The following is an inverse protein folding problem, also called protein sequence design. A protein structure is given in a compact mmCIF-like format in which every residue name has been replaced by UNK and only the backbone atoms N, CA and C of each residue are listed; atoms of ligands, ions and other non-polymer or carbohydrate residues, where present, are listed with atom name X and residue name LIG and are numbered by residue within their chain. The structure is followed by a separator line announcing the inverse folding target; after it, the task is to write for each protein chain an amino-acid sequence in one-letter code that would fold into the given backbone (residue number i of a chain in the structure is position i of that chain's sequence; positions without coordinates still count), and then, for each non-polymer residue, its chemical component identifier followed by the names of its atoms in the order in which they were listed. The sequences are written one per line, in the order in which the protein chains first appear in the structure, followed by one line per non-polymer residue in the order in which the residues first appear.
data_IF_735290613892
#
_entry.id   IF_735290613892
#
_cell.length_a   1.000
_cell.length_b   1.000
_cell.length_c   1.000
_cell.angle_alpha   90.00
_cell.angle_beta   90.00
_cell.angle_gamma   90.00
#
_symmetry.space_group_name_H-M   'P 1'
#
loop_
_entity.id
_entity.type
_entity.pdbx_description
1 polymer ?
#
# COMPACT_ATOMS: atom_id res chain seq x y z
N UNK A 1 -6.08 -44.82 -4.98
CA UNK A 1 -7.34 -44.28 -4.61
C UNK A 1 -7.02 -42.83 -3.43
N UNK A 2 -7.27 -42.01 -4.21
CA UNK A 2 -7.19 -40.81 -3.46
C UNK A 2 -8.10 -41.04 -2.11
N UNK A 3 -7.61 -40.96 -0.94
CA UNK A 3 -8.72 -41.33 0.08
C UNK A 3 -9.18 -39.74 0.40
N UNK A 4 -10.02 -39.67 1.38
CA UNK A 4 -10.51 -38.35 2.05
C UNK A 4 -9.87 -37.39 2.58
N UNK A 5 -8.69 -37.74 3.25
CA UNK A 5 -8.16 -35.94 3.65
C UNK A 5 -7.11 -36.00 2.70
N UNK A 6 -6.65 -36.46 1.10
CA UNK A 6 -6.43 -36.34 0.40
C UNK A 6 -7.41 -35.16 -0.56
N UNK A 7 -8.62 -34.89 -0.53
CA UNK A 7 -9.63 -34.33 -1.58
C UNK A 7 -9.48 -33.20 -0.64
N UNK A 8 -9.64 -33.09 0.89
CA UNK A 8 -9.68 -32.26 1.81
C UNK A 8 -8.74 -31.15 1.47
N UNK A 9 -7.35 -31.90 1.41
CA UNK A 9 -6.37 -30.72 1.50
C UNK A 9 -6.53 -30.38 -0.04
N UNK A 10 -6.67 -30.86 -1.10
CA UNK A 10 -6.48 -30.52 -2.46
C UNK A 10 -8.15 -29.32 -2.31
N UNK A 11 -8.98 -29.51 -1.73
CA UNK A 11 -10.06 -28.15 -1.73
C UNK A 11 -9.23 -27.21 -0.90
N UNK A 12 -8.88 -27.53 0.49
CA UNK A 12 -8.01 -26.27 0.81
C UNK A 12 -7.21 -25.57 0.07
N UNK A 13 -6.60 -26.25 -0.19
CA UNK A 13 -5.40 -25.38 -1.25
C UNK A 13 -5.73 -24.92 -2.13
N UNK A 14 -6.95 -25.02 -3.28
CA UNK A 14 -7.41 -24.45 -4.18
C UNK A 14 -8.39 -22.85 -3.71
N UNK A 15 -8.91 -23.01 -2.29
CA UNK A 15 -9.90 -22.03 -1.43
C UNK A 15 -8.53 -21.19 -1.13
N UNK A 16 -7.27 -21.19 -0.61
CA UNK A 16 -6.19 -20.14 -0.82
C UNK A 16 -5.78 -19.86 -1.61
N UNK A 17 -5.26 -20.11 -2.86
CA UNK A 17 -4.84 -19.87 -3.82
C UNK A 17 -5.85 -19.06 -4.43
N UNK A 18 -7.37 -19.34 -4.46
CA UNK A 18 -8.83 -18.77 -4.87
C UNK A 18 -8.43 -16.98 -4.17
N UNK A 19 -8.36 -17.57 -2.98
CA UNK A 19 -8.26 -15.99 -1.81
C UNK A 19 -7.13 -14.99 -2.14
N UNK A 20 -5.65 -15.97 -2.47
CA UNK A 20 -4.61 -14.95 -2.72
C UNK A 20 -4.91 -14.31 -4.07
N UNK A 21 -5.51 -14.93 -4.76
CA UNK A 21 -5.63 -14.05 -6.19
C UNK A 21 -6.37 -12.88 -6.00
N UNK A 22 -7.20 -13.43 -5.72
CA UNK A 22 -9.03 -12.09 -5.05
C UNK A 22 -7.71 -11.12 -4.20
N UNK A 23 -7.33 -11.34 -3.31
CA UNK A 23 -6.45 -10.16 -2.54
C UNK A 23 -5.10 -9.50 -3.44
N UNK A 24 -4.72 -10.20 -4.57
CA UNK A 24 -3.81 -10.00 -5.55
C UNK A 24 -4.37 -8.63 -6.61
N UNK A 25 -5.69 -9.20 -6.91
CA UNK A 25 -6.10 -8.74 -7.55
C UNK A 25 -6.95 -7.58 -7.10
N UNK A 26 -7.12 -7.04 -6.05
CA UNK A 26 -8.13 -6.48 -4.96
C UNK A 26 -6.67 -5.32 -4.94
N UNK A 27 -5.46 -5.80 -4.91
CA UNK A 27 -4.01 -4.57 -4.09
C UNK A 27 -3.58 -4.37 -6.00
N UNK A 28 -4.05 -4.84 -6.93
CA UNK A 28 -3.14 -3.72 -7.99
C UNK A 28 -3.70 -2.34 -8.35
N UNK A 29 -5.34 -2.25 -8.14
CA UNK A 29 -4.82 -0.75 -8.30
C UNK A 29 -4.83 0.51 -7.51
N UNK A 30 -5.15 0.05 -6.10
CA UNK A 30 -4.70 1.04 -5.25
C UNK A 30 -3.34 1.27 -4.99
N UNK A 31 -1.97 0.16 -5.56
CA UNK A 31 -0.81 0.21 -5.39
C UNK A 31 -0.28 0.77 -6.36
N UNK A 32 -1.18 0.81 -7.63
CA UNK A 32 -0.36 1.24 -8.68
C UNK A 32 -0.64 2.93 -9.24
N UNK A 33 -1.75 3.18 -8.13
CA UNK A 33 -2.22 5.20 -7.98
C UNK A 33 -1.41 5.65 -6.54
N UNK A 34 -1.31 4.83 -5.59
CA UNK A 34 0.22 5.39 -5.08
C UNK A 34 1.56 5.23 -5.83
N UNK A 35 1.62 4.11 -6.30
CA UNK A 35 3.35 4.56 -6.83
C UNK A 35 3.04 5.39 -7.67
N UNK A 36 1.93 6.14 -8.60
CA UNK A 36 1.67 7.06 -9.73
C UNK A 36 1.94 8.41 -8.66
N UNK A 37 1.12 8.21 -7.59
CA UNK A 37 0.85 9.68 -6.71
C UNK A 37 2.33 9.62 -6.18
N UNK A 38 2.86 8.88 -5.63
CA UNK A 38 4.51 9.31 -5.04
C UNK A 38 5.23 9.50 -5.60
N UNK A 39 5.88 9.13 -7.04
CA UNK A 39 6.19 9.81 -8.04
C UNK A 39 6.03 11.26 -8.59
N UNK A 40 4.76 11.21 -8.61
CA UNK A 40 4.21 12.94 -8.96
C UNK A 40 4.43 14.09 -8.13
N UNK A 41 4.32 13.52 -6.65
CA UNK A 41 5.20 14.03 -5.26
C UNK A 41 6.34 14.58 -5.09
N UNK A 42 7.29 13.10 -5.77
CA UNK A 42 8.54 13.39 -5.32
C UNK A 42 8.85 14.68 -6.32
N UNK A 43 8.66 14.63 -7.73
CA UNK A 43 9.23 15.58 -8.87
C UNK A 43 8.39 17.21 -8.13
N UNK A 44 7.48 17.22 -7.45
CA UNK A 44 6.80 18.16 -7.15
C UNK A 44 7.32 19.02 -5.95
N UNK A 45 8.30 17.73 -5.21
CA UNK A 45 9.07 18.04 -3.85
C UNK A 45 10.57 18.92 -4.73
N UNK A 46 10.62 17.98 -6.15
CA UNK A 46 12.24 18.42 -6.78
C UNK A 46 12.46 19.79 -7.02
N UNK A 47 10.92 20.01 -7.58
CA UNK A 47 10.73 21.22 -8.69
C UNK A 47 10.65 22.70 -6.79
N UNK A 48 10.66 22.34 -5.38
CA UNK A 48 10.38 22.88 -4.64
C UNK A 48 9.18 23.51 -4.38
N UNK A 49 8.49 22.41 -4.79
CA UNK A 49 6.79 23.33 -4.30
C UNK A 49 6.41 22.78 -3.02
N UNK A 50 6.35 23.50 -1.87
CA UNK A 50 6.40 22.97 -0.18
C UNK A 50 4.98 22.37 -0.46
N UNK A 51 3.69 23.03 -1.04
CA UNK A 51 2.58 22.58 -0.34
C UNK A 51 1.88 21.67 -1.94
N UNK A 52 1.06 21.18 -1.56
CA UNK A 52 0.02 19.80 -2.61
C UNK A 52 -0.81 20.81 -3.68
N UNK A 53 -0.80 21.10 -4.66
CA UNK A 53 -2.08 22.03 -6.03
C UNK A 53 -2.78 21.21 -5.94
N UNK A 54 -4.03 21.95 -5.87
CA UNK A 54 -5.56 21.38 -5.69
C UNK A 54 -5.51 20.97 -6.81
N UNK A 55 -4.80 20.91 -8.15
CA UNK A 55 -4.83 19.84 -9.26
C UNK A 55 -4.44 18.39 -9.13
N UNK A 56 -4.66 18.30 -7.97
CA UNK A 56 -4.14 16.78 -7.51
C UNK A 56 -5.56 16.13 -6.48
N UNK A 57 -6.02 16.59 -6.32
CA UNK A 57 -7.59 16.62 -5.48
C UNK A 57 -7.87 15.45 -6.67
N UNK A 58 -8.05 15.17 -7.72
CA UNK A 58 -9.20 14.08 -8.19
C UNK A 58 -8.58 12.56 -7.93
N UNK A 59 -6.78 13.13 -7.92
CA UNK A 59 -6.26 11.12 -7.88
C UNK A 59 -6.35 10.96 -6.51
N UNK A 60 -6.22 11.82 -5.47
CA UNK A 60 -6.27 11.66 -4.15
C UNK A 60 -8.10 11.09 -3.50
N UNK A 61 -8.68 12.11 -4.06
CA UNK A 61 -10.21 11.10 -4.14
C UNK A 61 -10.08 9.86 -4.81
N UNK A 62 -9.33 9.37 -5.77
CA UNK A 62 -9.48 8.22 -6.42
C UNK A 62 -8.97 7.03 -5.66
N UNK A 63 -7.87 7.73 -5.11
CA UNK A 63 -6.89 6.36 -3.80
C UNK A 63 -7.77 6.51 -2.85
N UNK A 64 -8.02 7.48 -2.13
CA UNK A 64 -9.33 7.21 -0.63
C UNK A 64 -10.22 6.68 -0.88
N UNK A 65 -11.22 6.47 -2.22
CA UNK A 65 -12.48 5.53 -2.58
C UNK A 65 -11.58 4.23 -2.76
N UNK A 66 -10.43 4.05 -3.00
CA UNK A 66 -10.03 2.24 -3.69
C UNK A 66 -9.75 1.88 -1.87
N UNK A 67 -9.29 3.07 -0.87
CA UNK A 67 -9.18 2.40 0.51
C UNK A 67 -10.23 2.13 1.59
N UNK A 68 -11.01 2.88 0.98
CA UNK A 68 -12.22 3.60 2.19
C UNK A 68 -12.46 1.86 2.58
N UNK A 69 -12.24 1.33 3.93
CA UNK A 69 -12.73 -0.01 4.75
C UNK A 69 -11.47 -0.84 4.13
N UNK A 70 -10.28 -0.23 3.87
CA UNK A 70 -9.34 -1.28 3.99
C UNK A 70 -8.78 -1.59 5.04
N UNK A 71 -8.60 -2.56 5.42
CA UNK A 71 -7.91 -3.30 6.92
C UNK A 71 -6.29 -2.54 7.08
N UNK A 72 -6.41 -1.58 8.53
CA UNK A 72 -4.84 -1.24 8.47
C UNK A 72 -4.83 -0.21 7.83
N UNK A 73 -5.82 0.86 7.01
CA UNK A 73 -6.00 2.22 6.67
C UNK A 73 -7.05 2.94 7.57
N UNK A 74 -6.17 3.75 8.96
CA UNK A 74 -7.10 4.18 9.57
C UNK A 74 -7.52 5.59 9.14
N UNK A 75 -8.73 6.15 9.55
CA UNK A 75 -9.64 7.33 9.13
C UNK A 75 -8.83 8.37 8.91
N UNK A 76 -7.71 8.80 9.84
CA UNK A 76 -6.62 9.84 9.84
C UNK A 76 -5.62 9.99 9.14
N UNK A 77 -5.65 8.41 8.65
CA UNK A 77 -4.74 8.52 7.38
C UNK A 77 -5.09 8.68 6.47
N UNK A 78 -6.47 8.10 5.69
CA UNK A 78 -7.33 9.04 4.83
C UNK A 78 -7.46 10.43 4.82
N UNK A 79 -7.94 11.08 5.67
CA UNK A 79 -7.92 12.82 5.91
C UNK A 79 -6.96 12.95 5.46
N UNK A 80 -5.76 12.40 5.84
CA UNK A 80 -4.29 13.21 5.49
C UNK A 80 -3.85 13.38 3.59
N UNK A 81 -4.61 12.76 2.88
CA UNK A 81 -4.70 12.43 1.36
C UNK A 81 -5.74 13.56 0.82
N UNK A 82 -4.91 14.74 0.77
CA UNK A 82 -5.55 15.77 0.69
C UNK A 82 -4.48 16.78 -0.26
N UNK A 83 -5.31 18.02 -1.07
CA UNK A 83 -4.34 19.09 -1.13
C UNK A 83 -4.28 20.06 -0.11
N UNK A 84 -3.19 20.99 -0.70
CA UNK A 84 -3.06 21.89 0.31
C UNK A 84 -2.34 21.10 1.85
N UNK A 85 -1.95 19.77 1.70
CA UNK A 85 -1.02 19.56 2.88
C UNK A 85 0.58 19.77 2.27
N UNK A 86 1.21 19.56 3.27
CA UNK A 86 2.87 19.64 2.60
C UNK A 86 2.99 18.81 1.94
N UNK A 87 4.06 19.07 0.91
CA UNK A 87 4.56 17.90 -0.23
C UNK A 87 5.20 16.63 0.51
N UNK A 88 6.29 17.47 1.17
CA UNK A 88 6.72 15.89 2.13
C UNK A 88 5.99 15.41 3.31
N UNK A 89 5.01 15.81 3.83
CA UNK A 89 3.88 15.16 4.47
C UNK A 89 3.29 14.26 4.14
N UNK A 90 2.81 14.52 2.56
CA UNK A 90 2.21 13.41 1.82
C UNK A 90 2.92 12.63 0.98
N UNK A 91 4.13 12.41 0.80
CA UNK A 91 5.03 11.51 0.35
C UNK A 91 5.12 10.57 1.56
N UNK A 92 5.32 11.02 3.09
CA UNK A 92 5.11 9.90 4.35
C UNK A 92 4.15 9.56 4.71
N UNK A 93 2.84 10.13 4.04
CA UNK A 93 1.39 9.64 4.11
C UNK A 93 1.17 8.31 3.09
N UNK A 94 1.53 8.51 1.72
CA UNK A 94 1.54 7.81 0.89
C UNK A 94 2.12 6.63 0.92
N UNK A 95 3.90 6.93 1.78
CA UNK A 95 4.72 5.68 1.96
C UNK A 95 4.04 4.63 3.07
N UNK A 96 3.49 5.19 3.86
CA UNK A 96 2.60 4.63 5.18
C UNK A 96 1.35 3.55 4.58
N UNK A 97 0.91 4.41 3.78
CA UNK A 97 -0.40 3.57 2.93
C UNK A 97 0.00 2.65 1.83
N UNK A 98 1.28 2.88 1.36
CA UNK A 98 1.76 1.33 0.65
C UNK A 98 2.85 0.37 1.34
N UNK A 99 3.13 0.74 2.34
CA UNK A 99 3.56 -0.62 3.73
C UNK A 99 2.46 -1.28 4.34
N UNK A 100 0.98 -0.65 3.98
CA UNK A 100 -0.32 -1.38 4.78
C UNK A 100 -0.55 -2.36 3.40
N UNK A 101 -1.02 -1.72 2.25
CA UNK A 101 -1.53 -2.43 0.93
C UNK A 101 -0.57 -3.49 0.05
N UNK A 102 0.96 -3.43 -0.20
CA UNK A 102 2.16 -3.45 -0.24
C UNK A 102 2.87 -3.52 0.44
N UNK A 103 3.06 -4.65 1.66
CA UNK A 103 3.82 -4.85 2.80
C UNK A 103 5.39 -4.84 1.89
N UNK A 104 6.82 -4.43 2.09
CA UNK A 104 7.57 -4.70 1.18
C UNK A 104 8.05 -6.34 1.36
N UNK A 105 8.19 -6.92 0.33
CA UNK A 105 8.42 -8.59 0.36
C UNK A 105 10.19 -8.33 0.61
N UNK A 106 10.06 -8.41 1.84
CA UNK A 106 12.07 -8.49 1.74
C UNK A 106 12.33 -9.22 1.20
N UNK A 107 13.48 -9.92 0.34
CA UNK A 107 14.14 -10.97 0.48
C UNK A 107 13.65 -12.11 0.94
N UNK A 108 13.36 -13.12 0.76
CA UNK A 108 13.57 -14.05 1.74
C UNK A 108 15.26 -14.35 2.23
N UNK A 109 15.37 -13.88 3.44
CA UNK A 109 16.92 -13.89 3.62
C UNK A 109 17.32 -12.47 4.43
N UNK A 110 16.84 -11.57 4.08
CA UNK A 110 17.53 -10.35 4.75
C UNK A 110 16.84 -10.00 6.14
N UNK A 111 17.67 -11.08 7.09
CA UNK A 111 17.89 -10.41 8.75
C UNK A 111 17.90 -9.07 8.46
N UNK A 112 17.03 -8.14 8.95
CA UNK A 112 17.52 -6.49 9.41
C UNK A 112 18.07 -6.89 10.64
N UNK A 113 19.63 -6.84 10.82
CA UNK A 113 20.31 -6.57 11.95
C UNK A 113 20.42 -5.16 12.57
N UNK A 114 19.37 -5.05 12.91
CA UNK A 114 19.53 -3.35 13.63
C UNK A 114 20.89 -3.73 14.70
N UNK A 115 21.52 -2.67 14.20
CA UNK A 115 23.17 -2.65 15.03
C UNK A 115 22.38 -1.79 15.99
N UNK A 116 22.38 -2.44 17.00
CA UNK A 116 21.97 -2.01 18.99
C UNK A 116 23.35 -1.56 18.95
N UNK A 117 23.49 -0.02 18.81
CA UNK A 117 24.52 0.53 19.47
C UNK A 117 24.37 0.90 20.97
N UNK A 118 25.36 -0.83 21.30
CA UNK A 118 25.76 -0.51 22.29
C UNK A 118 26.78 0.51 23.15
N UNK A 119 26.15 1.40 23.86
CA UNK A 119 27.47 2.02 24.50
C UNK A 119 27.73 1.43 25.64
#
# INVERSE_FOLDING_TARGET
MIGPLATANHEIREAERRDQQRRRARLFEPRRLTDQLLGQLEELNLDGVGIVPGSYDPGLAEIRSHLVGWPGIGTRLLERLQSGTRTAELIETVFSIQEVIAPPTLPAGVVIFEELDLV
#
